data_IF_692055941431
#
_entry.id   IF_692055941431
#
_cell.length_a   1.000
_cell.length_b   1.000
_cell.length_c   1.000
_cell.angle_alpha   90.00
_cell.angle_beta   90.00
_cell.angle_gamma   90.00
#
_symmetry.space_group_name_H-M   'P 1'
#
loop_
_entity.id
_entity.type
_entity.pdbx_description
1 polymer ?
#
# COMPACT_ATOMS: atom_id res chain seq x y z
N UNK A 1 31.67 33.18 54.84
CA UNK A 1 30.74 34.24 54.84
C UNK A 1 29.95 34.26 53.63
N UNK A 2 28.57 34.41 53.94
CA UNK A 2 27.38 33.93 54.79
C UNK A 2 26.41 33.98 54.00
N UNK A 3 25.35 33.44 54.93
CA UNK A 3 23.89 33.18 54.68
C UNK A 3 22.94 33.25 53.01
N UNK A 4 22.53 32.09 52.67
CA UNK A 4 20.88 31.48 53.69
C UNK A 4 19.55 32.08 53.11
N UNK A 5 18.81 31.65 52.49
CA UNK A 5 17.30 30.83 52.33
C UNK A 5 16.35 32.78 52.65
N UNK A 6 15.43 32.96 51.69
CA UNK A 6 13.89 32.53 52.30
C UNK A 6 13.12 32.53 50.58
N UNK A 7 12.34 31.68 50.59
CA UNK A 7 11.31 31.18 50.32
C UNK A 7 9.95 32.19 49.89
N UNK A 8 8.91 31.09 49.75
CA UNK A 8 7.33 32.04 49.57
C UNK A 8 6.85 32.23 48.02
N UNK A 9 6.72 31.37 47.43
CA UNK A 9 5.14 30.93 47.86
C UNK A 9 3.74 31.25 46.95
N UNK A 10 3.33 30.01 46.84
CA UNK A 10 1.68 29.77 46.65
C UNK A 10 1.39 30.25 44.81
N UNK A 11 0.77 29.55 44.15
CA UNK A 11 -0.89 29.17 43.75
C UNK A 11 -1.14 27.77 42.86
N UNK A 12 -1.75 26.75 43.75
CA UNK A 12 -2.25 25.56 43.00
C UNK A 12 -3.48 25.89 41.59
N UNK A 13 -3.11 25.38 40.82
CA UNK A 13 -4.30 25.32 39.58
C UNK A 13 -4.44 23.79 39.16
N UNK A 14 -5.35 23.25 39.07
CA UNK A 14 -6.19 22.03 38.68
C UNK A 14 -5.61 20.95 38.01
N UNK A 15 -5.64 19.50 37.99
CA UNK A 15 -5.65 18.77 37.28
C UNK A 15 -6.79 18.03 36.50
N UNK A 16 -7.04 18.50 35.30
CA UNK A 16 -7.71 18.06 34.55
C UNK A 16 -7.18 17.70 32.90
N UNK A 17 -6.29 17.81 32.34
CA UNK A 17 -5.37 17.84 30.78
C UNK A 17 -4.49 17.10 30.67
N UNK A 18 -4.68 16.21 31.81
CA UNK A 18 -3.22 14.87 31.62
C UNK A 18 -4.04 13.39 31.32
N UNK A 19 -5.17 13.26 31.74
CA UNK A 19 -6.05 11.81 31.19
C UNK A 19 -6.27 12.30 29.80
N UNK A 20 -6.35 12.81 28.65
CA UNK A 20 -7.03 12.79 27.51
C UNK A 20 -5.47 12.96 26.88
N UNK A 21 -4.31 13.46 27.46
CA UNK A 21 -3.03 13.22 26.36
C UNK A 21 -2.18 12.08 26.44
N UNK A 22 -2.79 11.37 27.80
CA UNK A 22 -2.29 9.56 27.82
C UNK A 22 -3.04 8.76 26.84
N UNK A 23 -3.91 8.68 26.48
CA UNK A 23 -5.01 7.77 25.59
C UNK A 23 -4.99 8.43 23.72
N UNK A 24 -4.39 9.47 23.85
CA UNK A 24 -4.36 9.63 22.55
C UNK A 24 -2.66 9.68 21.94
N UNK A 25 -2.00 9.19 23.07
CA UNK A 25 -0.56 8.87 22.60
C UNK A 25 -0.37 7.09 22.88
N UNK A 26 -1.55 6.63 23.26
CA UNK A 26 -1.68 5.13 23.31
C UNK A 26 -2.15 4.25 21.67
N UNK A 27 -2.35 5.53 21.15
CA UNK A 27 -3.72 4.84 19.79
C UNK A 27 -3.01 5.74 18.53
N UNK A 28 -2.07 6.57 18.76
CA UNK A 28 -1.72 7.24 17.24
C UNK A 28 -0.22 7.98 17.04
N UNK A 29 0.95 7.24 17.86
CA UNK A 29 1.87 7.85 17.57
C UNK A 29 3.15 7.07 16.96
N UNK A 30 2.59 5.92 16.35
CA UNK A 30 3.13 4.56 15.45
C UNK A 30 3.74 5.18 13.67
N UNK A 31 2.82 5.77 13.74
CA UNK A 31 2.66 6.05 11.63
C UNK A 31 4.00 7.23 11.56
N UNK A 32 3.50 8.34 11.96
CA UNK A 32 4.14 9.54 12.04
C UNK A 32 5.42 9.63 12.25
N UNK A 33 5.88 9.05 13.45
CA UNK A 33 7.44 8.73 13.82
C UNK A 33 8.03 7.44 12.84
N UNK A 34 7.38 5.99 12.49
CA UNK A 34 7.97 5.29 11.81
C UNK A 34 8.17 5.71 10.99
N UNK A 35 7.85 6.69 9.65
CA UNK A 35 8.49 7.37 8.65
C UNK A 35 9.20 8.06 8.71
N UNK A 36 9.22 9.49 9.83
CA UNK A 36 10.21 10.03 9.77
C UNK A 36 11.54 9.34 10.01
N UNK A 37 11.32 8.36 11.15
CA UNK A 37 12.77 7.33 11.21
C UNK A 37 13.34 6.63 10.23
N UNK A 38 12.12 6.48 9.37
CA UNK A 38 12.60 5.81 8.14
C UNK A 38 13.34 6.41 6.88
N UNK A 39 12.63 7.85 7.25
CA UNK A 39 13.44 8.95 5.76
C UNK A 39 14.68 9.33 6.86
N UNK A 40 14.88 9.39 8.06
CA UNK A 40 16.26 9.76 8.89
C UNK A 40 17.09 8.66 8.54
N UNK A 41 16.71 6.90 8.73
CA UNK A 41 17.64 5.78 8.78
C UNK A 41 17.87 5.45 7.13
N UNK A 42 16.62 6.24 6.65
CA UNK A 42 17.33 6.52 4.44
C UNK A 42 18.50 7.79 4.43
N UNK A 43 18.29 8.60 5.29
CA UNK A 43 19.57 9.73 4.79
C UNK A 43 20.53 9.47 5.55
N UNK A 44 20.87 8.61 7.09
CA UNK A 44 21.82 7.87 7.53
C UNK A 44 22.47 7.21 6.59
N UNK A 45 21.90 6.03 6.05
CA UNK A 45 22.67 5.12 5.35
C UNK A 45 23.32 4.99 3.49
N UNK A 46 23.10 6.74 3.64
CA UNK A 46 24.11 7.66 2.38
C UNK A 46 25.15 7.86 2.56
N UNK A 47 25.49 8.40 4.01
CA UNK A 47 26.40 8.71 4.40
C UNK A 47 27.20 7.50 4.89
N UNK A 48 27.03 6.15 4.51
CA UNK A 48 27.93 4.82 5.05
C UNK A 48 28.49 3.75 4.23
N UNK A 49 28.33 4.20 3.12
CA UNK A 49 28.45 3.57 1.99
C UNK A 49 27.56 2.22 1.68
N UNK A 50 26.32 1.86 2.22
CA UNK A 50 25.43 0.85 2.40
C UNK A 50 24.39 0.81 1.31
N UNK A 51 24.08 1.69 0.12
CA UNK A 51 24.06 1.58 -0.80
C UNK A 51 24.55 1.51 -2.35
N UNK A 52 23.52 0.90 -3.26
CA UNK A 52 24.50 0.87 -4.56
C UNK A 52 23.94 2.06 -6.16
N UNK A 53 24.73 2.37 -6.63
CA UNK A 53 23.76 3.02 -7.91
C UNK A 53 23.77 1.66 -8.77
N UNK A 54 22.32 1.24 -9.31
CA UNK A 54 22.34 0.49 -10.06
C UNK A 54 22.36 0.87 -11.67
N UNK A 55 23.17 0.27 -12.70
CA UNK A 55 23.54 0.72 -13.68
C UNK A 55 22.99 -0.79 -14.67
N UNK A 56 22.12 -0.46 -16.07
CA UNK A 56 21.86 -1.14 -16.82
C UNK A 56 21.94 -0.26 -18.25
N UNK A 57 21.57 -0.82 -18.86
CA UNK A 57 21.48 -0.46 -20.61
C UNK A 57 20.52 -0.44 -21.40
N UNK A 58 19.92 -0.20 -21.91
CA UNK A 58 18.31 -0.59 -23.13
C UNK A 58 19.36 -0.27 -24.48
N UNK A 59 19.38 -1.64 -25.21
CA UNK A 59 19.91 -1.19 -26.34
C UNK A 59 18.45 -1.46 -27.67
N UNK A 60 18.92 -0.61 -28.41
CA UNK A 60 17.52 -0.80 -29.63
C UNK A 60 17.98 -1.81 -30.40
N UNK A 61 17.18 -2.79 -31.17
CA UNK A 61 16.77 -3.58 -31.93
C UNK A 61 17.30 -2.85 -33.15
N UNK A 62 17.26 -3.38 -34.76
CA UNK A 62 17.71 -3.17 -35.89
C UNK A 62 16.55 -1.78 -36.31
N UNK A 63 16.53 -0.58 -35.53
CA UNK A 63 14.70 0.32 -36.08
C UNK A 63 14.14 1.15 -35.18
N UNK A 64 15.05 1.08 -34.21
CA UNK A 64 14.40 1.82 -32.88
C UNK A 64 14.82 3.18 -31.99
N UNK A 65 14.48 4.20 -31.57
CA UNK A 65 15.16 5.19 -30.68
C UNK A 65 15.14 4.74 -29.50
N UNK A 66 16.05 4.56 -28.69
CA UNK A 66 16.50 4.27 -27.01
C UNK A 66 15.74 5.24 -26.17
N UNK A 67 15.65 6.62 -26.89
CA UNK A 67 15.21 7.63 -26.17
C UNK A 67 13.90 7.44 -25.60
N UNK A 68 13.11 6.80 -25.76
CA UNK A 68 11.61 7.52 -25.60
C UNK A 68 10.90 5.75 -24.22
N UNK A 69 12.28 4.98 -23.38
CA UNK A 69 11.66 4.25 -22.81
C UNK A 69 12.07 4.44 -21.35
N UNK A 70 12.59 5.85 -21.15
CA UNK A 70 13.70 6.33 -19.71
C UNK A 70 12.58 6.57 -18.68
N UNK A 71 11.13 6.88 -19.23
CA UNK A 71 10.52 7.51 -18.22
C UNK A 71 9.58 6.40 -17.39
N UNK A 72 8.99 5.65 -17.92
CA UNK A 72 8.38 4.70 -17.45
C UNK A 72 9.19 2.94 -16.53
N UNK A 73 10.21 3.05 -16.14
CA UNK A 73 10.71 2.01 -15.60
C UNK A 73 9.72 2.14 -14.02
N UNK A 74 9.87 1.05 -13.34
CA UNK A 74 9.33 0.94 -12.04
C UNK A 74 9.84 0.02 -11.30
N UNK A 75 10.70 0.59 -10.13
CA UNK A 75 11.38 -0.36 -9.16
C UNK A 75 10.92 -0.13 -8.15
N UNK A 76 10.78 -1.46 -7.36
CA UNK A 76 10.20 -1.87 -6.08
C UNK A 76 11.32 -1.95 -5.60
N UNK A 77 11.22 -1.96 -4.21
CA UNK A 77 12.01 -3.11 -2.71
C UNK A 77 10.66 -3.96 -2.58
N UNK A 78 11.33 -5.47 -2.72
CA UNK A 78 10.33 -6.55 -2.59
C UNK A 78 10.13 -7.10 -1.39
N UNK A 79 11.13 -6.79 -0.29
CA UNK A 79 11.01 -7.12 0.81
C UNK A 79 10.80 -5.84 2.00
N UNK A 80 10.07 -4.64 1.73
CA UNK A 80 9.25 -3.46 2.34
C UNK A 80 8.41 -3.15 1.56
N UNK A 81 7.92 -3.54 0.18
CA UNK A 81 6.97 -2.97 -0.97
C UNK A 81 6.80 -2.05 -1.44
N UNK A 82 8.10 -0.82 -1.03
CA UNK A 82 8.43 0.64 -1.19
C UNK A 82 8.52 0.18 -2.82
N UNK A 83 7.56 1.57 -3.73
CA UNK A 83 8.19 1.47 -4.92
C UNK A 83 8.92 2.64 -4.92
N UNK A 84 10.29 2.68 -5.22
CA UNK A 84 11.24 3.61 -5.26
C UNK A 84 10.42 4.78 -6.56
N UNK A 85 10.95 5.95 -6.05
CA UNK A 85 11.10 7.01 -6.97
C UNK A 85 12.16 7.16 -8.26
N UNK A 86 11.87 7.92 -9.26
CA UNK A 86 12.96 7.74 -10.28
C UNK A 86 14.20 8.27 -9.69
N UNK A 87 15.20 7.89 -10.35
CA UNK A 87 16.69 8.23 -9.94
C UNK A 87 17.41 9.92 -9.21
N UNK A 88 17.99 9.66 -8.28
CA UNK A 88 19.23 10.77 -7.97
C UNK A 88 20.60 9.84 -7.63
N UNK A 89 21.16 10.12 -7.96
CA UNK A 89 23.11 9.17 -7.71
C UNK A 89 24.19 9.92 -8.55
N UNK A 90 23.98 8.82 -9.62
CA UNK A 90 24.79 9.46 -10.96
C UNK A 90 24.77 10.22 -11.89
N UNK A 91 25.03 10.78 -12.28
CA UNK A 91 25.12 11.74 -13.31
C UNK A 91 25.69 11.28 -14.53
N UNK A 92 25.11 10.59 -15.58
CA UNK A 92 25.65 10.18 -16.78
C UNK A 92 25.34 11.27 -17.69
N UNK A 93 26.58 11.80 -18.73
CA UNK A 93 26.53 12.58 -19.85
C UNK A 93 25.40 12.14 -20.91
N UNK A 94 25.27 13.08 -21.91
CA UNK A 94 24.13 12.86 -22.86
C UNK A 94 24.76 11.99 -23.34
N UNK A 95 25.99 11.82 -23.83
CA UNK A 95 26.29 10.46 -25.04
C UNK A 95 25.78 9.20 -24.15
N UNK A 96 26.31 9.16 -23.03
CA UNK A 96 25.88 7.75 -22.57
C UNK A 96 24.69 7.19 -22.43
N UNK A 97 23.76 8.24 -21.98
CA UNK A 97 22.62 8.12 -22.20
C UNK A 97 21.97 8.23 -23.50
N UNK A 98 22.06 8.21 -24.32
CA UNK A 98 22.16 7.93 -26.18
C UNK A 98 22.46 6.70 -26.29
N UNK A 99 23.76 6.50 -26.14
CA UNK A 99 23.83 4.99 -26.42
C UNK A 99 23.14 3.95 -25.26
N UNK A 100 22.10 4.32 -24.54
CA UNK A 100 21.57 3.83 -23.98
C UNK A 100 21.50 3.29 -22.63
N UNK A 101 22.46 3.94 -21.72
CA UNK A 101 22.82 3.53 -20.39
C UNK A 101 21.94 4.34 -19.77
N UNK A 102 21.21 3.89 -18.83
CA UNK A 102 20.67 4.14 -17.17
C UNK A 102 21.21 3.67 -16.35
N UNK A 103 20.73 4.59 -15.51
CA UNK A 103 21.33 4.54 -13.74
C UNK A 103 19.71 4.64 -12.77
N UNK A 104 19.68 3.88 -11.87
CA UNK A 104 18.41 3.94 -10.70
C UNK A 104 19.02 4.65 -9.32
N UNK A 105 17.92 4.48 -8.70
CA UNK A 105 18.54 5.47 -7.36
C UNK A 105 19.76 4.88 -6.20
N UNK A 106 19.70 5.11 -5.57
CA UNK A 106 21.09 4.71 -4.86
C UNK A 106 20.06 3.44 -3.82
N UNK A 107 20.22 2.16 -4.20
CA UNK A 107 19.40 1.15 -3.49
C UNK A 107 20.11 0.88 -2.16
N UNK A 108 19.38 0.56 -1.37
CA UNK A 108 20.20 -0.39 0.10
C UNK A 108 19.99 -1.83 -0.39
N UNK A 109 20.76 -2.18 -0.01
CA UNK A 109 20.55 -4.00 -0.09
C UNK A 109 19.33 -4.58 0.05
N UNK A 110 19.40 -5.73 -0.24
CA UNK A 110 18.06 -6.40 -0.83
C UNK A 110 17.58 -6.58 -2.32
N UNK A 111 16.41 -6.87 -2.28
CA UNK A 111 15.94 -7.61 -3.33
C UNK A 111 14.53 -6.66 -4.40
N UNK A 112 14.74 -6.60 -5.19
CA UNK A 112 14.22 -5.40 -6.30
C UNK A 112 13.50 -6.35 -7.51
N UNK A 113 12.12 -5.83 -7.59
CA UNK A 113 11.55 -5.46 -8.29
C UNK A 113 11.38 -4.32 -9.85
N UNK A 114 11.91 -4.91 -10.74
CA UNK A 114 11.97 -3.96 -12.06
C UNK A 114 11.48 -4.11 -12.61
N UNK A 115 9.95 -3.29 -13.27
CA UNK A 115 9.62 -3.28 -14.87
C UNK A 115 9.73 -2.18 -15.54
N UNK A 116 9.89 -2.40 -16.60
CA UNK A 116 10.27 -2.15 -17.38
C UNK A 116 8.76 -1.58 -18.65
N UNK A 117 8.81 -0.70 -18.65
CA UNK A 117 7.23 -0.25 -19.92
C UNK A 117 7.83 0.16 -21.05
N UNK A 118 6.70 -0.06 -22.00
CA UNK A 118 7.38 0.31 -23.59
C UNK A 118 6.62 1.74 -24.22
N UNK A 119 7.05 2.02 -24.56
CA UNK A 119 6.64 3.30 -24.78
C UNK A 119 5.11 3.66 -25.87
N UNK A 120 4.45 2.43 -26.25
CA UNK A 120 3.33 1.86 -26.17
C UNK A 120 2.65 0.94 -25.77
N UNK A 121 2.04 1.51 -24.83
CA UNK A 121 1.40 0.27 -23.53
C UNK A 121 0.02 -0.58 -23.96
N UNK A 122 -0.13 -0.07 -25.24
CA UNK A 122 -1.87 -0.95 -25.62
C UNK A 122 -1.73 -2.33 -25.69
N UNK A 123 -0.61 -2.75 -25.73
CA UNK A 123 -0.22 -4.08 -26.95
C UNK A 123 0.97 -5.00 -26.48
N UNK A 124 2.36 -4.18 -25.90
CA UNK A 124 3.18 -4.81 -24.95
C UNK A 124 3.22 -5.11 -23.73
N UNK A 125 3.33 -6.70 -23.74
CA UNK A 125 3.59 -7.28 -22.01
C UNK A 125 4.76 -6.65 -21.62
N UNK A 126 4.79 -5.79 -20.52
CA UNK A 126 6.47 -5.29 -19.37
C UNK A 126 7.36 -6.40 -19.72
N UNK A 127 8.47 -6.10 -19.68
CA UNK A 127 9.54 -6.79 -19.44
C UNK A 127 9.86 -6.73 -17.68
N UNK A 128 9.13 -7.37 -16.69
CA UNK A 128 8.93 -7.94 -15.43
C UNK A 128 10.38 -8.58 -15.14
N UNK A 129 11.15 -7.87 -13.87
CA UNK A 129 13.08 -8.23 -14.19
C UNK A 129 13.07 -8.60 -12.40
N UNK A 130 13.40 -9.40 -12.17
CA UNK A 130 14.26 -9.54 -10.69
C UNK A 130 15.70 -9.42 -10.21
N UNK A 131 16.44 -8.74 -9.57
CA UNK A 131 17.72 -8.52 -8.90
C UNK A 131 17.72 -8.85 -7.47
N UNK A 132 19.71 -8.89 -6.96
CA UNK A 132 19.72 -8.41 -5.64
C UNK A 132 20.86 -7.72 -5.76
N UNK A 133 20.72 -6.52 -4.53
CA UNK A 133 21.79 -5.73 -4.26
C UNK A 133 22.25 -6.33 -3.04
N UNK A 134 23.68 -6.96 -2.97
CA UNK A 134 24.20 -7.49 -2.10
C UNK A 134 24.51 -6.47 -0.53
N UNK A 135 24.93 -7.29 0.53
CA UNK A 135 25.15 -6.90 2.01
C UNK A 135 26.72 -7.20 1.63
N UNK A 136 27.93 -6.29 2.11
CA UNK A 136 28.01 -5.03 1.80
C UNK A 136 27.39 -4.46 0.03
N UNK A 137 26.80 -3.24 0.01
CA UNK A 137 26.91 -3.06 -1.32
C UNK A 137 27.48 -2.00 -2.02
N UNK A 138 27.72 -2.52 -3.12
CA UNK A 138 28.99 -2.19 -4.36
C UNK A 138 28.28 -0.99 -4.25
N UNK A 139 29.42 0.22 -4.79
CA UNK A 139 29.24 1.75 -5.18
C UNK A 139 28.36 1.68 -6.45
N UNK A 140 28.64 0.67 -7.27
CA UNK A 140 27.71 0.65 -8.50
C UNK A 140 27.58 -0.90 -8.94
N UNK A 141 26.32 -1.21 -9.57
CA UNK A 141 25.92 -2.69 -9.55
C UNK A 141 25.34 -2.38 -11.02
N UNK A 142 25.53 -3.12 -11.87
CA UNK A 142 25.82 -3.43 -13.36
C UNK A 142 24.82 -4.80 -12.93
N UNK A 143 23.48 -4.59 -13.98
CA UNK A 143 22.21 -5.60 -14.02
C UNK A 143 21.76 -6.15 -15.49
N UNK A 144 22.72 -5.61 -16.13
CA UNK A 144 22.46 -6.28 -17.52
C UNK A 144 22.33 -5.10 -18.54
N UNK A 145 22.42 -5.67 -19.47
CA UNK A 145 21.58 -5.20 -21.42
C UNK A 145 20.66 -5.70 -21.76
N UNK A 146 19.38 -4.77 -21.92
CA UNK A 146 18.35 -5.18 -22.33
C UNK A 146 17.97 -4.91 -23.25
N UNK A 147 17.39 -5.59 -24.69
CA UNK A 147 17.59 -5.43 -26.05
C UNK A 147 15.84 -4.89 -26.07
N UNK A 148 15.75 -3.82 -27.00
CA UNK A 148 14.17 -3.51 -27.49
C UNK A 148 13.89 -3.53 -28.76
N UNK A 149 13.06 -4.50 -29.12
CA UNK A 149 12.79 -5.24 -30.13
C UNK A 149 11.08 -4.42 -30.75
N UNK A 150 11.52 -3.85 -31.67
CA UNK A 150 10.31 -2.61 -32.55
C UNK A 150 9.97 -3.50 -33.92
N UNK A 151 9.27 -4.44 -33.75
CA UNK A 151 8.79 -5.16 -35.15
C UNK A 151 7.87 -4.08 -36.08
N UNK A 152 8.22 -3.71 -37.44
CA UNK A 152 8.06 -2.64 -38.16
C UNK A 152 6.23 -2.55 -37.92
N UNK A 153 5.64 -3.61 -37.72
CA UNK A 153 4.22 -3.28 -37.82
C UNK A 153 3.71 -3.47 -36.31
N UNK A 154 4.13 -4.24 -34.84
CA UNK A 154 3.83 -4.21 -33.84
C UNK A 154 4.46 -3.49 -32.58
N UNK A 155 3.66 -3.83 -31.91
CA UNK A 155 4.25 -2.73 -30.29
C UNK A 155 5.49 -3.09 -30.37
N UNK A 156 6.81 -2.42 -29.56
CA UNK A 156 7.59 -2.96 -29.25
C UNK A 156 7.79 -3.68 -27.76
N UNK A 157 8.75 -4.44 -27.81
CA UNK A 157 8.52 -5.26 -26.30
C UNK A 157 10.13 -5.47 -26.12
N UNK A 158 10.68 -5.46 -24.78
CA UNK A 158 11.59 -4.95 -24.02
C UNK A 158 11.82 -6.47 -24.03
N UNK A 159 12.92 -7.75 -24.31
CA UNK A 159 13.39 -8.82 -24.15
C UNK A 159 13.61 -9.08 -22.59
N UNK A 160 13.37 -9.75 -21.78
CA UNK A 160 13.65 -10.06 -20.50
C UNK A 160 14.55 -10.64 -20.14
N UNK A 161 15.73 -11.25 -20.94
CA UNK A 161 16.97 -12.12 -20.49
C UNK A 161 17.84 -10.52 -20.65
N UNK A 162 18.43 -10.45 -19.97
CA UNK A 162 19.81 -9.73 -20.00
C UNK A 162 20.99 -10.30 -20.64
N UNK A 163 21.46 -9.58 -21.46
CA UNK A 163 22.84 -9.74 -21.93
C UNK A 163 23.96 -8.78 -21.43
N UNK A 164 25.08 -10.20 -20.98
CA UNK A 164 26.70 -9.25 -19.91
C UNK A 164 26.90 -8.38 -21.18
N UNK A 165 27.56 -7.39 -20.34
CA UNK A 165 28.01 -6.73 -21.38
C UNK A 165 28.93 -5.51 -20.28
N UNK A 166 29.68 -6.58 -19.32
CA UNK A 166 30.13 -5.53 -18.00
C UNK A 166 31.75 -5.31 -18.61
N UNK A 167 31.95 -5.71 -19.93
CA UNK A 167 33.37 -4.69 -20.03
C UNK A 167 33.13 -3.42 -20.61
N UNK A 168 31.78 -3.55 -21.40
CA UNK A 168 31.00 -1.83 -21.56
C UNK A 168 30.70 -0.98 -20.68
N UNK A 169 30.50 -1.41 -19.52
CA UNK A 169 29.75 -0.83 -18.26
C UNK A 169 31.05 -0.34 -17.50
N UNK A 170 32.42 -1.10 -17.65
CA UNK A 170 33.46 -1.03 -17.08
C UNK A 170 34.28 0.39 -17.60
N UNK A 171 34.11 0.26 -19.10
CA UNK A 171 34.51 1.20 -20.12
C UNK A 171 33.77 2.54 -19.88
N UNK A 172 32.66 2.65 -19.51
CA UNK A 172 31.75 3.21 -19.31
C UNK A 172 31.92 4.62 -17.93
N UNK A 173 32.07 3.51 -16.70
CA UNK A 173 32.40 4.04 -15.25
C UNK A 173 33.86 4.38 -15.08
N UNK A 174 35.12 4.35 -16.03
CA UNK A 174 36.16 4.72 -16.49
C UNK A 174 36.51 5.82 -16.79
N UNK A 175 35.12 6.04 -17.84
CA UNK A 175 34.89 7.31 -18.57
C UNK A 175 34.36 8.88 -17.96
N UNK A 176 33.33 8.23 -17.55
CA UNK A 176 32.47 9.26 -17.11
C UNK A 176 32.70 9.20 -14.73
N UNK A 177 32.93 8.31 -14.54
CA UNK A 177 33.23 8.48 -12.91
C UNK A 177 34.55 7.98 -12.93
N UNK A 178 35.96 8.48 -12.99
CA UNK A 178 36.82 7.58 -12.98
C UNK A 178 37.30 7.19 -11.27
N UNK A 179 37.26 7.68 -10.49
CA UNK A 179 36.81 7.38 -9.13
C UNK A 179 36.95 6.24 -8.21
N UNK A 180 35.42 5.92 -9.63
CA UNK A 180 34.03 5.27 -8.76
C UNK A 180 34.77 3.89 -9.47
N UNK A 181 35.33 2.91 -8.44
CA UNK A 181 36.13 1.53 -9.10
C UNK A 181 34.83 0.56 -9.36
N UNK A 182 35.27 -0.08 -10.38
CA UNK A 182 34.67 -0.92 -11.85
C UNK A 182 33.20 -1.71 -10.95
N UNK A 183 32.35 -1.79 -11.32
CA UNK A 183 31.41 -2.06 -11.38
C UNK A 183 30.96 -3.50 -10.82
N UNK A 184 30.04 -3.96 -10.26
CA UNK A 184 29.86 -5.52 -9.58
C UNK A 184 29.04 -5.75 -10.44
N UNK A 185 29.00 -7.19 -11.27
CA UNK A 185 28.05 -7.67 -11.82
C UNK A 185 26.92 -8.65 -11.33
N UNK A 186 25.79 -8.38 -11.36
CA UNK A 186 24.97 -9.53 -10.92
C UNK A 186 23.25 -8.99 -11.98
N UNK A 187 23.87 -10.29 -13.07
CA UNK A 187 22.40 -9.48 -14.14
C UNK A 187 21.41 -10.14 -13.63
N UNK A 188 20.40 -9.09 -13.81
CA UNK A 188 18.61 -9.23 -13.54
C UNK A 188 18.37 -10.45 -13.96
N UNK A 189 17.15 -11.21 -13.74
CA UNK A 189 16.85 -12.41 -13.78
C UNK A 189 15.01 -11.84 -14.47
N UNK A 190 14.44 -12.71 -15.45
CA UNK A 190 13.25 -12.48 -16.06
C UNK A 190 12.01 -13.15 -14.64
N UNK A 191 11.34 -12.28 -14.18
CA UNK A 191 10.71 -12.50 -13.19
C UNK A 191 9.11 -12.70 -13.90
N UNK A 192 8.48 -13.76 -13.47
CA UNK A 192 9.03 -15.60 -12.64
C UNK A 192 9.80 -15.99 -13.36
N UNK A 193 10.82 -16.49 -12.86
CA UNK A 193 12.17 -18.00 -13.53
C UNK A 193 11.30 -18.62 -13.99
N UNK A 194 11.57 -19.32 -15.16
CA UNK A 194 11.13 -20.93 -15.06
C UNK A 194 11.49 -21.88 -14.52
N UNK A 195 11.06 -22.89 -13.52
CA UNK A 195 11.08 -23.52 -12.47
C UNK A 195 12.24 -24.47 -13.18
N UNK A 196 12.14 -24.81 -14.44
CA UNK A 196 13.15 -25.80 -14.95
C UNK A 196 14.11 -25.52 -15.54
N UNK A 197 14.16 -24.08 -16.08
CA UNK A 197 15.73 -23.19 -15.81
C UNK A 197 16.41 -23.17 -14.61
N UNK A 198 15.87 -23.49 -13.48
CA UNK A 198 16.49 -23.53 -12.50
C UNK A 198 17.53 -24.93 -11.97
N UNK A 199 16.46 -25.46 -12.41
CA UNK A 199 17.11 -27.53 -11.82
C UNK A 199 16.77 -27.94 -10.45
N UNK A 200 16.27 -26.84 -9.84
CA UNK A 200 15.21 -27.50 -8.52
C UNK A 200 13.89 -28.25 -8.46
N UNK A 201 13.78 -29.24 -7.61
CA UNK A 201 12.85 -30.19 -7.73
C UNK A 201 10.95 -29.17 -7.60
N UNK A 202 10.39 -29.89 -7.39
CA UNK A 202 8.78 -29.19 -7.59
C UNK A 202 8.89 -29.39 -6.25
N UNK A 203 8.02 -28.08 -5.08
CA UNK A 203 8.18 -27.85 -4.17
C UNK A 203 6.57 -29.16 -3.20
N UNK A 204 7.14 -29.94 -2.16
CA UNK A 204 6.55 -31.14 -1.90
C UNK A 204 6.41 -30.83 -0.38
N UNK A 205 7.04 -30.09 0.49
CA UNK A 205 7.24 -30.10 1.58
C UNK A 205 7.83 -28.99 2.03
N UNK A 206 7.75 -28.14 1.88
CA UNK A 206 8.07 -26.76 2.00
C UNK A 206 8.65 -26.00 3.79
N UNK A 207 9.53 -25.48 4.14
CA UNK A 207 9.87 -25.04 5.18
C UNK A 207 8.74 -23.49 5.54
N UNK A 208 7.92 -23.47 6.48
CA UNK A 208 6.42 -22.65 6.53
C UNK A 208 7.22 -21.24 7.49
N UNK A 209 7.21 -20.70 7.10
CA UNK A 209 7.46 -19.33 8.23
C UNK A 209 6.41 -18.15 7.88
N UNK A 210 5.81 -17.72 8.82
CA UNK A 210 5.09 -16.62 8.67
C UNK A 210 5.77 -14.98 9.18
N UNK A 211 5.85 -13.89 8.20
CA UNK A 211 6.27 -12.55 8.64
C UNK A 211 5.03 -11.89 8.84
N UNK A 212 5.39 -11.87 10.40
CA UNK A 212 4.48 -10.66 11.54
C UNK A 212 4.55 -9.51 11.15
N UNK A 213 5.37 -9.12 10.25
CA UNK A 213 5.38 -7.40 9.93
C UNK A 213 4.68 -7.24 8.78
N UNK A 214 4.85 -7.35 8.03
CA UNK A 214 3.29 -7.76 6.59
C UNK A 214 2.51 -8.26 6.77
N UNK A 215 1.97 -8.71 8.31
CA UNK A 215 0.52 -9.00 8.77
C UNK A 215 -0.37 -7.73 8.99
N UNK A 216 -1.85 -8.02 8.26
CA UNK A 216 -2.62 -7.51 8.46
C UNK A 216 -4.18 -7.91 8.71
N UNK A 217 -4.84 -7.57 9.92
CA UNK A 217 -5.72 -8.25 10.01
C UNK A 217 -6.97 -6.95 9.80
N UNK A 218 -7.20 -6.58 8.63
CA UNK A 218 -8.45 -5.92 8.71
C UNK A 218 -8.97 -5.98 8.85
N UNK A 219 -9.58 -5.85 10.20
CA UNK A 219 -10.90 -6.13 10.46
C UNK A 219 -11.39 -4.59 10.98
N UNK A 220 -11.96 -3.31 9.49
CA UNK A 220 -12.26 -2.12 10.18
C UNK A 220 -13.08 -2.09 10.43
N UNK A 221 -13.56 -2.65 11.54
CA UNK A 221 -14.71 -1.95 12.08
C UNK A 221 -15.42 -0.81 12.08
N UNK A 222 -14.59 0.51 12.26
CA UNK A 222 -14.73 1.87 11.84
C UNK A 222 -15.58 1.88 10.38
N UNK A 223 -14.96 1.66 9.74
CA UNK A 223 -15.51 1.62 7.92
C UNK A 223 -16.59 1.04 7.56
N UNK A 224 -16.24 -0.08 8.72
CA UNK A 224 -18.47 -0.92 8.20
C UNK A 224 -19.31 -0.45 9.11
N UNK A 225 -19.16 -0.21 9.86
CA UNK A 225 -19.88 0.77 10.55
C UNK A 225 -20.51 2.33 10.55
N UNK A 226 -19.61 2.58 9.90
CA UNK A 226 -19.71 4.20 9.60
C UNK A 226 -20.61 4.55 8.35
N UNK A 227 -21.21 3.35 8.05
CA UNK A 227 -22.15 3.59 7.12
C UNK A 227 -23.40 2.90 7.36
N UNK A 228 -23.04 2.60 8.45
CA UNK A 228 -24.60 1.79 9.40
C UNK A 228 -25.20 0.53 8.49
N UNK A 229 -24.35 -0.02 8.31
CA UNK A 229 -24.77 -1.05 6.77
C UNK A 229 -24.83 -2.73 7.47
N UNK A 230 -23.68 -3.17 8.44
CA UNK A 230 -23.96 -4.45 8.97
C UNK A 230 -25.44 -4.82 9.47
N UNK A 231 -25.70 -5.88 9.22
CA UNK A 231 -26.67 -6.75 9.80
C UNK A 231 -26.43 -7.18 11.35
N UNK A 232 -27.49 -7.24 12.53
CA UNK A 232 -27.02 -7.42 13.82
C UNK A 232 -26.30 -8.90 13.03
N UNK A 233 -25.36 -10.06 14.09
CA UNK A 233 -25.14 -11.10 14.34
C UNK A 233 -25.94 -11.89 14.56
N UNK A 234 -26.36 -13.31 13.89
CA UNK A 234 -27.57 -14.10 13.53
C UNK A 234 -27.16 -14.67 15.51
N UNK A 235 -28.45 -14.47 16.24
CA UNK A 235 -28.45 -14.95 17.73
C UNK A 235 -28.67 -16.45 17.39
N UNK A 236 -27.64 -17.27 18.36
CA UNK A 236 -27.63 -18.20 19.10
C UNK A 236 -28.88 -18.35 19.42
N UNK A 237 -29.96 -18.95 18.81
CA UNK A 237 -31.21 -19.51 19.30
C UNK A 237 -32.17 -18.65 19.87
N UNK A 238 -32.80 -17.40 18.96
CA UNK A 238 -33.88 -17.43 19.31
C UNK A 238 -35.12 -17.23 18.38
N UNK A 239 -36.26 -17.51 18.63
CA UNK A 239 -37.44 -17.83 17.64
C UNK A 239 -37.79 -16.29 17.27
N UNK A 240 -38.63 -16.05 15.89
CA UNK A 240 -39.30 -15.00 15.58
C UNK A 240 -40.00 -13.98 16.91
N UNK A 241 -39.77 -12.84 16.91
CA UNK A 241 -40.22 -12.28 17.59
C UNK A 241 -40.70 -11.09 16.56
N UNK A 242 -42.40 -10.57 16.74
CA UNK A 242 -43.33 -9.97 15.70
C UNK A 242 -42.68 -8.52 14.72
N UNK A 243 -43.38 -8.35 14.15
CA UNK A 243 -43.33 -7.11 13.35
C UNK A 243 -43.54 -5.73 13.81
N UNK A 244 -42.83 -4.78 14.04
CA UNK A 244 -43.45 -3.33 14.27
C UNK A 244 -43.78 -2.64 13.18
N UNK A 245 -44.63 -1.84 13.04
CA UNK A 245 -45.69 -0.92 12.06
C UNK A 245 -44.39 -0.04 11.61
N UNK A 246 -44.87 0.83 10.32
CA UNK A 246 -44.51 2.00 9.40
C UNK A 246 -44.12 3.29 10.52
N UNK A 247 -42.82 4.10 10.29
CA UNK A 247 -42.72 5.20 10.78
C UNK A 247 -42.80 6.48 9.29
N UNK A 248 -44.11 7.05 9.73
CA UNK A 248 -44.57 8.46 9.27
C UNK A 248 -42.98 9.36 8.22
N UNK A 249 -43.05 9.53 7.19
CA UNK A 249 -42.64 10.55 6.15
C UNK A 249 -43.23 12.31 6.56
N UNK A 250 -42.76 13.06 7.45
CA UNK A 250 -43.10 14.46 7.00
C UNK A 250 -41.84 15.27 6.04
N UNK A 251 -42.67 15.19 5.00
CA UNK A 251 -42.23 16.61 3.92
C UNK A 251 -41.81 17.87 4.31
N UNK A 252 -41.28 18.71 3.62
CA UNK A 252 -40.85 19.98 3.86
C UNK A 252 -41.07 20.74 2.64
N UNK A 253 -41.81 21.80 2.26
CA UNK A 253 -41.78 22.01 0.62
C UNK A 253 -40.55 23.25 0.37
N UNK A 254 -40.61 23.05 -1.36
CA UNK A 254 -39.49 23.88 -1.58
C UNK A 254 -40.38 24.86 -1.96
N UNK A 255 -39.16 26.24 -2.04
CA UNK A 255 -39.45 27.65 -2.55
C UNK A 255 -38.63 28.99 -1.95
N UNK A 256 -37.86 29.20 -2.62
CA UNK A 256 -37.50 30.68 -3.01
C UNK A 256 -36.23 31.02 -3.29
N UNK A 257 -36.68 31.09 -4.42
CA UNK A 257 -36.03 31.94 -5.41
C UNK A 257 -35.64 33.31 -5.29
N UNK A 258 -34.22 33.65 -4.71
CA UNK A 258 -33.88 35.32 -5.03
C UNK A 258 -32.68 35.57 -6.07
N UNK A 259 -33.51 36.30 -7.09
CA UNK A 259 -33.26 37.20 -7.89
C UNK A 259 -32.11 37.66 -7.79
N UNK A 260 -30.58 37.73 -8.76
CA UNK A 260 -29.53 38.50 -8.79
C UNK A 260 -29.86 39.85 -9.13
N UNK A 261 -29.43 40.30 -8.62
CA UNK A 261 -28.90 41.99 -8.44
C UNK A 261 -27.96 42.11 -9.76
N UNK A 262 -27.88 41.76 -10.87
CA UNK A 262 -26.74 42.34 -12.02
C UNK A 262 -27.57 43.64 -12.28
N UNK A 263 -26.94 44.71 -12.89
CA UNK A 263 -27.17 45.65 -13.45
C UNK A 263 -27.46 46.99 -13.21
N UNK A 264 -26.47 48.00 -12.04
CA UNK A 264 -26.68 48.95 -12.08
C UNK A 264 -25.19 49.72 -12.40
N UNK A 265 -24.87 49.65 -13.62
CA UNK A 265 -23.38 50.82 -14.53
C UNK A 265 -24.01 51.27 -15.53
N UNK A 266 -24.70 52.66 -15.20
CA UNK A 266 -24.54 53.65 -16.12
C UNK A 266 -25.01 54.83 -15.23
N UNK A 267 -24.63 56.12 -16.12
CA UNK A 267 -25.06 57.47 -15.74
C UNK A 267 -24.16 57.80 -14.42
N UNK A 268 -23.23 58.02 -14.05
CA UNK A 268 -22.47 59.41 -13.48
C UNK A 268 -21.47 60.36 -14.16
N UNK A 269 -21.23 60.43 -15.24
CA UNK A 269 -20.26 61.53 -15.95
C UNK A 269 -20.55 63.47 -15.64
N UNK A 270 -20.30 64.04 -14.69
CA UNK A 270 -20.47 65.33 -14.41
C UNK A 270 -21.49 65.87 -13.24
N UNK A 271 -21.15 65.86 -11.93
CA UNK A 271 -21.70 66.79 -10.83
C UNK A 271 -20.47 66.68 -9.84
N UNK A 272 -20.50 67.83 -9.42
CA UNK A 272 -19.36 68.67 -8.56
C UNK A 272 -19.83 67.75 -7.00
N UNK A 273 -18.72 67.86 -6.22
CA UNK A 273 -18.12 67.74 -4.84
C UNK A 273 -19.20 67.71 -3.84
N UNK A 274 -20.57 68.17 -4.23
CA UNK A 274 -21.32 67.76 -2.56
C UNK A 274 -22.39 66.67 -3.33
N UNK A 275 -22.68 66.58 -4.02
CA UNK A 275 -23.45 65.19 -4.52
C UNK A 275 -22.65 63.61 -3.35
N UNK A 276 -21.16 64.01 -3.50
CA UNK A 276 -20.13 62.96 -2.84
C UNK A 276 -20.79 62.38 -1.35
N UNK A 277 -21.29 63.62 -1.04
CA UNK A 277 -21.58 63.71 0.56
C UNK A 277 -22.76 62.94 1.25
N UNK A 278 -24.21 63.36 -0.06
CA UNK A 278 -24.90 62.69 -0.09
C UNK A 278 -25.37 61.18 -0.27
N UNK A 279 -24.74 61.28 -1.25
CA UNK A 279 -24.68 59.62 -1.81
C UNK A 279 -23.52 58.61 -0.60
N UNK A 280 -22.49 59.38 0.20
CA UNK A 280 -21.73 58.78 0.95
C UNK A 280 -22.82 58.00 2.70
N UNK A 281 -23.83 59.14 2.50
CA UNK A 281 -24.67 58.60 3.63
C UNK A 281 -25.39 57.76 3.65
N UNK A 282 -26.35 57.95 1.98
CA UNK A 282 -27.19 57.09 1.45
C UNK A 282 -26.11 55.35 2.17
N UNK A 283 -25.38 55.91 1.23
CA UNK A 283 -24.64 54.00 1.25
C UNK A 283 -24.32 53.87 2.66
N UNK A 284 -24.04 54.30 3.77
CA UNK A 284 -23.53 54.46 5.18
C UNK A 284 -25.46 53.37 5.55
N UNK A 285 -26.09 54.40 5.11
CA UNK A 285 -27.63 53.99 6.00
C UNK A 285 -28.65 52.62 5.02
N UNK A 286 -27.76 52.82 4.47
CA UNK A 286 -28.23 51.53 3.11
C UNK A 286 -27.89 50.36 3.38
N UNK A 287 -26.34 50.52 2.73
CA UNK A 287 -25.52 48.80 2.29
C UNK A 287 -25.09 48.78 4.07
N UNK A 288 -24.64 49.79 5.05
CA UNK A 288 -24.25 49.04 6.97
C UNK A 288 -25.19 47.84 7.03
N UNK A 289 -26.96 48.32 6.98
CA UNK A 289 -27.78 47.77 8.11
C UNK A 289 -27.86 46.37 6.98
N UNK A 290 -27.66 46.54 5.45
CA UNK A 290 -27.62 45.04 4.78
C UNK A 290 -26.58 44.23 4.52
N UNK A 291 -25.20 44.85 5.00
CA UNK A 291 -23.64 44.14 4.92
C UNK A 291 -23.99 43.44 6.70
N UNK A 292 -24.64 43.74 7.67
CA UNK A 292 -24.81 43.74 8.96
C UNK A 292 -25.92 42.21 8.63
N UNK A 293 -27.18 42.32 8.10
CA UNK A 293 -28.09 40.88 7.34
C UNK A 293 -26.96 40.36 7.04
N UNK A 294 -26.14 40.60 5.86
CA UNK A 294 -25.61 39.54 5.18
C UNK A 294 -25.30 39.06 6.03
N UNK A 295 -24.22 39.31 6.64
CA UNK A 295 -22.97 38.98 7.84
C UNK A 295 -23.83 37.69 8.89
N UNK A 296 -24.74 38.43 9.22
CA UNK A 296 -26.18 37.29 10.49
C UNK A 296 -26.03 36.42 9.97
N UNK A 297 -26.98 36.23 8.59
CA UNK A 297 -27.15 35.38 7.40
C UNK A 297 -25.99 34.26 7.30
N UNK A 298 -25.18 34.64 6.89
CA UNK A 298 -23.98 33.81 6.61
C UNK A 298 -23.14 33.31 8.14
N UNK A 299 -23.52 33.96 8.99
CA UNK A 299 -22.80 32.99 10.42
C UNK A 299 -24.02 32.32 10.45
N UNK A 300 -25.49 32.21 10.63
CA UNK A 300 -26.27 31.26 11.42
C UNK A 300 -26.12 30.24 9.84
N UNK A 301 -25.94 30.11 8.58
CA UNK A 301 -25.42 29.34 8.05
C UNK A 301 -24.34 28.31 8.27
N UNK A 302 -23.13 29.10 8.54
CA UNK A 302 -22.30 28.60 9.07
C UNK A 302 -22.37 27.25 10.14
N UNK A 303 -23.33 27.95 11.30
CA UNK A 303 -23.58 27.45 12.64
C UNK A 303 -24.80 26.16 12.25
N UNK A 304 -25.65 26.09 11.18
CA UNK A 304 -26.32 25.22 10.79
C UNK A 304 -26.15 23.89 10.51
N UNK A 305 -25.08 24.42 9.21
CA UNK A 305 -23.51 23.31 8.88
C UNK A 305 -23.19 22.60 9.71
N UNK A 306 -22.49 22.99 11.04
CA UNK A 306 -21.31 23.08 11.95
C UNK A 306 -22.27 22.07 12.92
N UNK A 307 -23.54 22.41 13.67
CA UNK A 307 -24.58 21.47 13.96
C UNK A 307 -25.18 20.18 13.51
N UNK A 308 -25.18 20.24 12.10
CA UNK A 308 -25.77 19.36 11.41
C UNK A 308 -24.89 18.46 11.14
N UNK A 309 -23.63 19.35 10.76
CA UNK A 309 -21.66 17.95 11.14
C UNK A 309 -21.64 17.90 12.13
N UNK A 310 -21.54 18.05 13.27
CA UNK A 310 -21.48 17.85 14.29
C UNK A 310 -22.73 16.67 15.14
N UNK A 311 -24.16 16.58 14.11
CA UNK A 311 -24.97 15.61 14.50
C UNK A 311 -24.87 14.73 13.91
N UNK A 312 -24.28 14.87 12.67
CA UNK A 312 -24.29 13.37 11.98
C UNK A 312 -22.94 12.26 12.21
N UNK A 313 -21.44 13.54 12.81
CA UNK A 313 -20.36 12.78 13.18
C UNK A 313 -21.04 11.76 14.87
N UNK A 314 -21.39 12.52 15.49
CA UNK A 314 -22.80 12.05 16.79
C UNK A 314 -23.53 10.36 16.83
N UNK A 315 -24.02 10.64 15.58
CA UNK A 315 -24.64 9.70 15.24
C UNK A 315 -24.03 8.47 14.55
N UNK A 316 -22.73 8.80 13.62
CA UNK A 316 -21.74 7.87 13.09
C UNK A 316 -20.86 7.67 14.31
N UNK A 317 -20.48 8.05 15.39
CA UNK A 317 -20.16 7.50 16.31
C UNK A 317 -20.67 6.28 17.52
N UNK A 318 -21.91 7.00 17.67
CA UNK A 318 -23.02 5.78 17.71
C UNK A 318 -23.43 4.70 17.08
N UNK A 319 -23.39 4.80 15.99
CA UNK A 319 -23.57 3.38 14.96
C UNK A 319 -22.17 3.01 15.24
N UNK A 320 -21.13 3.44 15.26
CA UNK A 320 -19.77 2.71 15.14
C UNK A 320 -20.06 1.94 16.94
N UNK A 321 -19.88 2.45 18.26
CA UNK A 321 -19.71 2.27 19.30
C UNK A 321 -21.06 0.78 19.44
N UNK A 322 -22.04 0.68 18.57
CA UNK A 322 -22.78 -0.17 19.09
C UNK A 322 -22.90 -1.63 18.07
N UNK A 323 -21.84 -0.85 16.99
CA UNK A 323 -21.68 -2.28 16.08
C UNK A 323 -20.10 -2.93 16.53
N UNK A 324 -19.68 -2.22 17.38
CA UNK A 324 -17.93 -2.78 17.88
C UNK A 324 -18.96 -3.53 19.43
N UNK A 325 -20.00 -3.57 19.77
CA UNK A 325 -20.59 -4.17 21.34
C UNK A 325 -20.91 -5.66 20.55
N UNK A 326 -21.89 -5.38 19.20
CA UNK A 326 -22.59 -6.92 18.94
C UNK A 326 -21.28 -7.65 18.03
N UNK A 327 -20.61 -6.89 17.48
CA UNK A 327 -19.49 -7.66 16.87
C UNK A 327 -17.66 -7.96 17.21
N UNK A 328 -17.87 -7.09 18.27
CA UNK A 328 -16.65 -7.12 18.56
C UNK A 328 -15.71 -8.55 19.13
N UNK A 329 -16.96 -9.03 19.71
CA UNK A 329 -16.18 -11.21 20.08
C UNK A 329 -16.19 -11.51 18.95
N UNK A 330 -16.99 -11.57 17.37
CA UNK A 330 -16.64 -12.00 16.51
C UNK A 330 -15.32 -11.53 15.50
N UNK A 331 -14.68 -9.93 15.95
CA UNK A 331 -13.61 -9.11 15.31
C UNK A 331 -12.69 -9.97 16.31
N UNK A 332 -12.64 -10.48 17.38
CA UNK A 332 -11.40 -11.21 18.73
C UNK A 332 -11.07 -12.46 17.99
N UNK A 333 -12.38 -13.41 17.90
CA UNK A 333 -12.54 -14.71 17.51
C UNK A 333 -11.76 -14.65 15.81
N UNK A 334 -11.84 -13.71 15.00
CA UNK A 334 -11.04 -13.49 13.60
C UNK A 334 -9.68 -13.61 13.72
N UNK A 335 -9.24 -12.38 14.40
CA UNK A 335 -8.03 -12.06 14.75
C UNK A 335 -7.12 -12.89 15.79
N UNK A 336 -7.90 -13.90 16.52
CA UNK A 336 -7.41 -14.77 17.08
C UNK A 336 -6.91 -15.76 16.20
N UNK A 337 -7.39 -16.28 15.95
CA UNK A 337 -7.89 -17.54 14.46
C UNK A 337 -6.80 -17.27 13.73
N UNK A 338 -6.62 -15.54 12.66
CA UNK A 338 -5.67 -15.43 11.75
C UNK A 338 -4.61 -14.82 12.68
N UNK A 339 -4.21 -14.58 13.84
CA UNK A 339 -2.89 -14.57 14.54
C UNK A 339 -1.97 -15.58 13.86
N UNK A 340 -0.03 -14.77 13.32
CA UNK A 340 0.58 -15.35 13.26
C UNK A 340 1.26 -16.62 13.18
N UNK A 341 0.96 -17.10 14.66
CA UNK A 341 1.48 -17.94 14.99
C UNK A 341 0.63 -19.60 14.71
N UNK A 342 -0.83 -18.89 15.22
CA UNK A 342 -1.76 -19.56 15.03
C UNK A 342 -1.72 -20.41 13.48
N UNK A 343 -2.05 -19.67 12.69
CA UNK A 343 -1.80 -19.50 11.09
C UNK A 343 -0.34 -20.60 10.79
N UNK A 344 0.45 -19.83 11.72
CA UNK A 344 2.10 -20.84 11.27
C UNK A 344 2.28 -22.24 11.48
N UNK A 345 1.47 -22.47 12.40
CA UNK A 345 1.05 -23.64 13.50
C UNK A 345 0.39 -24.90 12.42
N UNK A 346 -0.92 -23.99 12.22
CA UNK A 346 -1.63 -24.82 11.32
C UNK A 346 -1.23 -25.36 10.01
N UNK A 347 -0.35 -24.36 8.82
CA UNK A 347 0.35 -24.51 7.95
C UNK A 347 1.37 -25.41 8.26
N UNK A 348 2.45 -25.42 9.18
CA UNK A 348 3.39 -26.33 9.47
C UNK A 348 2.64 -27.95 9.58
N UNK A 349 2.01 -28.16 10.37
CA UNK A 349 0.75 -28.96 10.17
C UNK A 349 0.05 -29.68 8.84
N UNK A 350 -0.36 -28.72 8.19
CA UNK A 350 -0.90 -28.98 6.87
C UNK A 350 -0.14 -29.56 5.57
N UNK A 351 1.21 -29.09 5.85
CA UNK A 351 2.69 -28.93 4.97
C UNK A 351 3.23 -30.06 5.33
N UNK A 352 3.13 -30.76 6.82
CA UNK A 352 4.74 -31.47 7.42
C UNK A 352 4.52 -32.40 6.26
N UNK A 353 5.97 -32.88 6.18
CA UNK A 353 6.33 -34.17 5.20
C UNK A 353 5.40 -35.45 5.94
N UNK A 354 4.92 -35.82 5.15
CA UNK A 354 4.36 -36.81 4.96
C UNK A 354 5.74 -38.19 5.40
N UNK A 355 5.45 -38.72 6.65
CA UNK A 355 6.58 -39.78 6.67
C UNK A 355 6.32 -40.90 6.34
N UNK A 356 6.34 -41.57 5.00
CA UNK A 356 6.31 -42.45 4.02
C UNK A 356 7.05 -43.25 4.99
N UNK A 357 5.93 -44.20 5.29
CA UNK A 357 6.69 -45.53 5.79
C UNK A 357 7.22 -46.22 5.41
N UNK A 358 8.84 -46.16 5.72
CA UNK A 358 10.04 -46.40 5.29
C UNK A 358 11.26 -45.97 5.36
N UNK A 359 11.85 -45.68 6.39
CA UNK A 359 13.25 -45.84 6.73
C UNK A 359 14.03 -44.43 5.83
N UNK A 360 13.31 -43.47 5.45
CA UNK A 360 14.41 -42.51 4.31
C UNK A 360 13.20 -41.22 5.42
N UNK A 361 14.07 -40.52 6.31
CA UNK A 361 13.63 -39.00 6.33
C UNK A 361 14.00 -38.43 4.94
N UNK A 362 12.63 -37.71 4.75
CA UNK A 362 12.34 -36.74 3.26
C UNK A 362 13.77 -36.08 4.40
N UNK A 363 14.42 -35.73 3.02
CA UNK A 363 15.90 -34.61 2.97
C UNK A 363 15.10 -33.24 2.85
N UNK A 364 15.17 -32.28 4.05
CA UNK A 364 14.13 -31.27 3.84
C UNK A 364 14.46 -30.45 2.93
N UNK A 365 13.07 -29.99 2.14
CA UNK A 365 13.14 -29.91 0.63
C UNK A 365 13.33 -28.44 0.82
N UNK A 366 14.11 -27.67 -0.53
CA UNK A 366 14.85 -26.90 -1.09
C UNK A 366 13.67 -25.46 -1.06
N UNK A 367 12.74 -25.64 -0.52
CA UNK A 367 11.84 -24.79 -0.66
C UNK A 367 11.69 -24.33 0.60
N UNK A 368 11.69 -22.46 0.77
CA UNK A 368 10.48 -22.29 2.03
C UNK A 368 10.03 -21.13 1.40
N UNK A 369 8.66 -21.25 2.46
CA UNK A 369 8.06 -20.56 2.29
C UNK A 369 7.62 -19.35 3.13
N UNK A 370 7.32 -18.52 2.93
CA UNK A 370 6.69 -16.95 3.69
C UNK A 370 5.78 -16.91 3.60
N UNK A 371 4.50 -16.57 4.66
CA UNK A 371 3.54 -15.84 4.47
C UNK A 371 3.49 -15.11 4.52
N UNK A 372 3.58 -13.71 3.77
CA UNK A 372 4.04 -12.38 3.99
C UNK A 372 2.63 -11.49 4.74
N UNK A 373 1.19 -12.08 4.00
CA UNK A 373 0.53 -10.99 4.09
C UNK A 373 -0.97 -12.26 4.24
N UNK A 374 -1.86 -11.48 5.12
CA UNK A 374 -3.30 -12.47 5.28
C UNK A 374 -4.24 -11.54 5.64
N UNK A 375 -5.24 -11.00 4.74
CA UNK A 375 -6.34 -9.83 5.13
C UNK A 375 -7.20 -10.53 4.89
N UNK A 376 -8.29 -10.28 6.22
CA UNK A 376 -9.47 -10.28 5.95
C UNK A 376 -10.12 -8.64 5.31
N UNK A 377 -10.28 -8.68 4.23
CA UNK A 377 -11.15 -8.02 3.13
C UNK A 377 -12.54 -7.87 2.95
N UNK A 378 -13.02 -6.67 3.13
CA UNK A 378 -14.16 -6.57 2.74
C UNK A 378 -14.35 -7.24 1.05
N UNK A 379 -15.38 -7.27 0.73
CA UNK A 379 -15.60 -7.45 -0.42
C UNK A 379 -17.24 -7.51 -1.30
N UNK A 380 -17.03 -7.42 -2.56
CA UNK A 380 -18.82 -7.02 -3.49
C UNK A 380 -19.14 -5.60 -3.30
N UNK A 381 -20.55 -5.90 -3.47
CA UNK A 381 -21.55 -4.78 -2.72
C UNK A 381 -21.72 -4.54 -1.68
N UNK A 382 -22.27 -5.60 -1.04
CA UNK A 382 -22.55 -5.37 0.20
C UNK A 382 -21.20 -5.54 1.76
N UNK A 383 -21.55 -4.42 2.32
CA UNK A 383 -21.04 -3.94 3.59
C UNK A 383 -20.49 -5.17 4.31
N UNK A 384 -21.28 -5.98 4.86
CA UNK A 384 -21.33 -7.08 5.69
C UNK A 384 -20.50 -8.53 5.06
N UNK A 385 -20.17 -8.74 3.47
CA UNK A 385 -19.44 -10.04 2.98
C UNK A 385 -17.75 -9.22 3.33
N UNK A 386 -17.13 -10.73 3.47
CA UNK A 386 -15.75 -10.55 3.42
C UNK A 386 -15.32 -11.77 2.71
N UNK A 387 -13.71 -11.43 2.81
CA UNK A 387 -12.73 -12.48 2.15
C UNK A 387 -11.43 -12.72 2.81
N UNK A 388 -10.39 -14.14 2.61
CA UNK A 388 -9.60 -14.06 3.21
C UNK A 388 -8.36 -13.93 1.82
N UNK A 389 -7.65 -12.59 1.47
CA UNK A 389 -6.45 -12.39 0.95
C UNK A 389 -5.22 -12.88 1.73
N UNK A 390 -4.35 -14.11 0.97
CA UNK A 390 -3.15 -14.93 1.18
C UNK A 390 -2.60 -14.46 0.48
N UNK A 391 -1.27 -13.76 0.59
CA UNK A 391 0.17 -13.30 -0.63
C UNK A 391 1.17 -14.48 0.49
N UNK A 392 2.12 -15.33 -0.17
CA UNK A 392 2.85 -16.26 -0.36
C UNK A 392 4.35 -15.90 -1.07
N UNK A 393 5.36 -15.33 -0.63
CA UNK A 393 6.38 -15.82 -1.26
C UNK A 393 7.27 -17.34 -1.22
N UNK A 394 7.42 -17.59 -2.26
CA UNK A 394 8.68 -19.29 -2.22
C UNK A 394 10.13 -18.93 -2.95
N UNK A 395 10.92 -19.13 -1.94
CA UNK A 395 12.04 -18.86 -2.98
C UNK A 395 12.66 -20.28 -2.43
N UNK A 396 13.60 -20.84 -3.35
CA UNK A 396 14.83 -21.80 -3.08
C UNK A 396 15.88 -21.84 -3.59
N UNK A 397 16.89 -22.41 -2.56
CA UNK A 397 18.65 -22.11 -3.25
C UNK A 397 18.69 -23.49 -3.19
N UNK A 398 19.79 -23.47 -4.28
CA UNK A 398 20.91 -24.20 -4.31
C UNK A 398 21.73 -24.72 -3.23
N UNK A 399 22.36 -25.94 -3.04
CA UNK A 399 22.99 -26.37 -2.04
C UNK A 399 24.66 -25.40 -2.58
N UNK A 400 24.88 -24.31 -1.57
CA UNK A 400 26.18 -23.52 -1.18
C UNK A 400 26.35 -22.28 -1.92
N UNK A 401 24.81 -22.06 -1.93
CA UNK A 401 24.17 -20.59 -2.90
C UNK A 401 24.05 -20.04 -1.87
N UNK A 402 24.55 -18.62 -1.90
CA UNK A 402 23.64 -17.70 -0.92
C UNK A 402 22.59 -16.71 -1.22
N UNK A 403 22.86 -16.53 -2.18
CA UNK A 403 21.48 -16.36 -2.88
C UNK A 403 20.23 -17.26 -3.31
N UNK A 404 18.72 -16.90 -3.05
CA UNK A 404 17.93 -17.94 -3.60
C UNK A 404 18.37 -17.89 -5.37
N UNK A 405 18.11 -19.52 -5.83
CA UNK A 405 18.09 -19.57 -7.48
C UNK A 405 16.52 -19.27 -8.08
N UNK A 406 15.49 -19.81 -7.07
CA UNK A 406 14.22 -19.49 -7.81
C UNK A 406 13.30 -18.16 -6.56
N UNK A 407 12.53 -17.44 -7.08
CA UNK A 407 11.74 -16.76 -6.02
C UNK A 407 10.60 -15.79 -6.83
N UNK A 408 9.81 -15.81 -5.98
CA UNK A 408 8.30 -15.76 -6.47
C UNK A 408 7.13 -15.20 -5.37
N UNK A 409 6.38 -14.24 -5.77
CA UNK A 409 5.11 -14.02 -4.77
C UNK A 409 3.82 -14.08 -5.61
N UNK A 410 2.96 -14.81 -4.80
CA UNK A 410 1.73 -15.38 -5.18
C UNK A 410 0.72 -15.05 -3.99
N UNK A 411 -0.29 -14.03 -4.72
CA UNK A 411 -1.85 -13.55 -4.21
C UNK A 411 -2.77 -14.33 -4.43
N UNK A 412 -3.56 -15.08 -3.68
CA UNK A 412 -5.05 -15.38 -3.71
C UNK A 412 -5.51 -14.23 -3.04
N UNK A 413 -5.89 -13.71 -3.91
CA UNK A 413 -7.36 -12.05 -3.77
C UNK A 413 -8.19 -12.69 -3.35
N UNK A 414 -9.23 -11.64 -2.99
CA UNK A 414 -10.62 -11.84 -2.64
C UNK A 414 -11.22 -11.18 -3.86
N UNK A 415 -12.47 -11.62 -4.76
CA UNK A 415 -12.85 -11.22 -5.79
C UNK A 415 -13.77 -9.68 -5.50
N UNK A 416 -13.55 -8.77 -6.13
CA UNK A 416 -14.69 -7.75 -6.36
C UNK A 416 -13.74 -6.60 -4.89
N UNK A 417 -13.17 -7.50 -4.09
CA UNK A 417 -12.08 -6.11 -3.14
C UNK A 417 -11.83 -5.32 -3.37
N UNK A 418 -12.66 -3.59 -2.82
CA UNK A 418 -12.16 -2.64 -2.77
C UNK A 418 -11.03 -2.75 -2.31
N UNK A 419 -9.73 -2.04 -2.99
CA UNK A 419 -8.85 -1.03 -2.12
C UNK A 419 -8.80 -0.28 -0.93
N UNK A 420 -8.12 -0.59 -0.08
CA UNK A 420 -8.13 0.04 1.22
C UNK A 420 -6.74 0.81 1.90
N UNK A 421 -7.14 2.29 1.05
CA UNK A 421 -5.63 2.90 1.51
C UNK A 421 -4.90 2.52 2.85
N UNK A 422 -5.43 2.17 3.91
CA UNK A 422 -5.24 2.30 5.16
C UNK A 422 -4.47 1.37 5.07
N UNK A 423 -4.37 0.61 4.80
CA UNK A 423 -3.64 -1.24 4.60
C UNK A 423 -2.04 -0.75 3.39
N UNK A 424 -1.03 -0.47 4.17
CA UNK A 424 0.62 -0.91 3.54
C UNK A 424 0.39 -1.27 1.84
N UNK A 425 -0.28 -2.87 1.98
CA UNK A 425 -0.39 -3.29 0.66
C UNK A 425 -2.33 -2.82 0.12
N UNK A 426 -2.82 -1.69 0.39
CA UNK A 426 -4.40 -1.52 -0.40
C UNK A 426 -4.33 -1.70 -2.02
N UNK A 427 -3.49 -1.73 -2.76
CA UNK A 427 -3.15 -2.86 -3.80
C UNK A 427 -2.09 -3.65 -3.93
N UNK A 428 -2.51 -4.63 -4.31
CA UNK A 428 -1.57 -5.87 -4.56
C UNK A 428 -0.24 -5.81 -5.58
N UNK A 429 0.91 -5.32 -5.10
CA UNK A 429 1.92 -5.48 -5.64
C UNK A 429 2.13 -6.17 -6.72
N UNK A 430 2.92 -5.09 -7.85
CA UNK A 430 2.75 -5.44 -9.28
C UNK A 430 3.71 -7.17 -9.95
N UNK A 431 4.72 -7.39 -8.66
CA UNK A 431 5.30 -8.55 -8.86
C UNK A 431 4.47 -9.85 -7.81
N UNK A 432 3.06 -9.49 -7.39
CA UNK A 432 2.36 -10.67 -7.07
C UNK A 432 1.76 -10.75 -8.31
N UNK A 433 1.88 -12.49 -8.59
CA UNK A 433 1.21 -13.36 -9.58
C UNK A 433 -0.35 -14.02 -8.82
N UNK A 434 -0.94 -13.93 -9.28
CA UNK A 434 -2.33 -14.48 -8.98
C UNK A 434 -2.21 -16.08 -8.91
N UNK A 435 -3.26 -16.46 -8.19
CA UNK A 435 -3.39 -18.02 -7.80
C UNK A 435 -4.28 -18.40 -8.96
N UNK A 436 -4.71 -20.03 -8.87
CA UNK A 436 -5.45 -20.36 -9.73
C UNK A 436 -7.29 -19.67 -9.27
N UNK A 437 -7.43 -19.68 -7.84
CA UNK A 437 -8.61 -19.17 -7.69
C UNK A 437 -8.62 -17.66 -6.82
N UNK A 438 -9.68 -17.57 -6.79
CA UNK A 438 -10.13 -16.00 -6.16
C UNK A 438 -10.81 -16.64 -4.47
N UNK A 439 -10.50 -15.76 -3.69
CA UNK A 439 -10.94 -16.32 -2.21
C UNK A 439 -12.56 -16.23 -2.19
N UNK A 440 -13.26 -16.83 -1.58
CA UNK A 440 -14.51 -16.68 -1.44
C UNK A 440 -15.08 -15.60 -0.71
N UNK A 441 -16.05 -14.68 -1.46
CA UNK A 441 -16.44 -13.77 -0.42
C UNK A 441 -18.12 -14.04 0.46
N UNK A 442 -17.96 -14.23 1.62
CA UNK A 442 -19.11 -14.66 2.40
C UNK A 442 -19.73 -13.48 3.35
N UNK A 443 -20.95 -13.95 3.92
CA UNK A 443 -21.50 -12.91 5.19
C UNK A 443 -20.08 -12.75 6.30
N UNK A 444 -20.40 -12.09 7.06
CA UNK A 444 -19.77 -11.92 8.48
C UNK A 444 -19.67 -12.71 8.78
N UNK A 445 -21.02 -12.94 9.10
CA UNK A 445 -21.66 -13.77 10.24
C UNK A 445 -21.30 -15.19 10.21
N UNK A 446 -21.11 -16.19 8.91
CA UNK A 446 -20.06 -17.14 8.47
C UNK A 446 -18.79 -17.42 9.17
N UNK A 447 -17.86 -16.08 9.46
CA UNK A 447 -17.09 -16.09 10.03
C UNK A 447 -16.70 -16.09 11.41
N UNK A 448 -17.74 -16.07 12.36
CA UNK A 448 -18.19 -15.80 13.96
C UNK A 448 -18.34 -16.84 14.94
N UNK A 449 -18.42 -17.98 14.26
CA UNK A 449 -18.34 -19.69 14.92
C UNK A 449 -17.43 -20.33 14.12
N UNK A 450 -17.08 -21.02 15.49
CA UNK A 450 -15.87 -22.73 15.66
C UNK A 450 -15.97 -22.91 13.79
N UNK A 451 -17.24 -22.90 13.25
CA UNK A 451 -16.93 -23.39 11.36
C UNK A 451 -16.30 -22.41 10.84
N UNK A 452 -16.61 -20.98 11.20
CA UNK A 452 -15.97 -19.82 10.38
C UNK A 452 -14.40 -20.15 10.81
N UNK A 453 -14.37 -20.00 11.90
CA UNK A 453 -12.49 -20.04 11.96
C UNK A 453 -12.12 -21.35 11.65
N UNK A 454 -12.62 -22.21 11.45
CA UNK A 454 -12.17 -23.47 10.68
C UNK A 454 -11.68 -23.21 9.09
N UNK A 455 -12.60 -22.51 8.97
CA UNK A 455 -13.20 -22.30 7.06
C UNK A 455 -11.57 -20.85 6.95
N UNK A 456 -11.86 -20.05 7.99
CA UNK A 456 -10.14 -18.93 7.77
C UNK A 456 -9.18 -19.66 7.41
N UNK A 457 -9.11 -20.58 8.49
CA UNK A 457 -7.77 -21.48 8.29
C UNK A 457 -7.89 -22.43 6.92
N UNK A 458 -8.95 -22.60 6.54
CA UNK A 458 -8.74 -23.10 5.18
C UNK A 458 -8.62 -22.37 4.11
N UNK A 459 -9.22 -21.46 3.75
CA UNK A 459 -8.56 -20.30 2.89
C UNK A 459 -7.43 -19.92 2.87
N UNK A 460 -6.58 -20.00 4.20
CA UNK A 460 -5.41 -19.71 4.09
C UNK A 460 -4.80 -20.80 3.89
N UNK A 461 -5.07 -22.44 4.14
CA UNK A 461 -3.99 -23.32 3.29
C UNK A 461 -4.44 -23.91 1.96
N UNK A 462 -5.06 -23.28 1.19
CA UNK A 462 -6.08 -23.16 0.53
C UNK A 462 -4.75 -22.68 -0.82
N UNK A 463 -5.06 -21.07 -0.29
CA UNK A 463 -4.19 -19.91 -0.94
C UNK A 463 -2.85 -20.58 -0.86
N UNK A 464 -2.06 -21.38 -0.07
CA UNK A 464 -0.65 -21.68 0.12
C UNK A 464 -0.77 -22.54 -0.92
N UNK A 465 -1.29 -24.02 -0.67
CA UNK A 465 -1.24 -24.45 -1.87
C UNK A 465 -1.56 -24.36 -3.13
N UNK A 466 -2.47 -23.47 -3.52
CA UNK A 466 -2.30 -23.02 -4.81
C UNK A 466 -1.14 -22.57 -5.39
N UNK A 467 -0.49 -21.54 -4.47
CA UNK A 467 0.81 -21.54 -4.95
C UNK A 467 1.87 -21.85 -4.81
N UNK A 468 1.89 -23.08 -4.20
CA UNK A 468 2.75 -24.28 -4.14
C UNK A 468 2.49 -24.70 -5.97
N UNK A 469 1.27 -24.82 -6.14
CA UNK A 469 0.98 -25.82 -7.32
C UNK A 469 0.98 -25.04 -8.63
N UNK A 470 0.98 -23.56 -8.37
CA UNK A 470 1.17 -22.32 -9.45
C UNK A 470 2.87 -22.59 -9.60
N UNK A 471 3.84 -22.68 -8.54
CA UNK A 471 5.08 -22.52 -8.61
C UNK A 471 5.53 -23.76 -9.64
N UNK A 472 4.72 -25.23 -9.01
CA UNK A 472 4.96 -26.54 -9.96
C UNK A 472 4.66 -26.73 -11.53
N UNK A 473 4.26 -25.54 -11.88
CA UNK A 473 3.77 -25.21 -12.99
C UNK A 473 4.26 -24.49 -13.68
N UNK A 474 5.29 -23.41 -13.44
CA UNK A 474 6.31 -22.74 -14.09
C UNK A 474 7.30 -23.55 -14.46
#
# INVERSE_FOLDING_TARGET
>A
MGNVQKLAGLRRWRPRRLAFAATALLAGCATATRDAAVIQAMHAAEADGRRSNVLFRLTAGDSATTSALSDRAGLWNMDTGQRLGPPGGLSLSRTARAEGWRHDALLPSGRYFLRLLTPDPRDAAPADLTFTVPDPAPPVLYIGSFRLDCPAQAACRVSPVAADQSDAARALLAAEAPSVPPPATRLAQPYPAPLAATGLPRPAAPEIRVDPRLWVAAVDWNSATSQGALPPPPSEGAAPAPESAPRSEGAWPAGAEFASVADMSAAFEGMGYLAVLGVGLAIIVVAVPIALIARAIAEDQRNRRSANQARIQAEALRAAALAQEQWGPCAAGIAMTLAPDNVERRLRAAFAPQRAEGRRAALPDPWDVTVSRVIFRQCGTKPDHHGVEVATRWTARRPGEADPAFDIAFARRVAGATPDRRLVFSEPPPWELRTASEAACRPLADYCNAAGSARLLEEVTRGVAEARDAVAAR
#
